data_IF_701747063737
#
_entry.id   IF_701747063737
#
_cell.length_a   1.000
_cell.length_b   1.000
_cell.length_c   1.000
_cell.angle_alpha   90.00
_cell.angle_beta   90.00
_cell.angle_gamma   90.00
#
_symmetry.space_group_name_H-M   'P 1'
#
loop_
_entity.id
_entity.type
_entity.pdbx_description
1 polymer ?
#
# COMPACT_ATOMS: atom_id res chain seq x y z
N UNK A 1 34.11 -9.81 15.42
CA UNK A 1 32.76 -10.80 15.09
C UNK A 1 31.36 -10.08 15.42
N UNK A 2 31.15 -8.93 16.12
CA UNK A 2 29.76 -8.75 17.05
C UNK A 2 29.39 -7.77 15.94
N UNK A 3 30.74 -6.84 15.11
CA UNK A 3 30.02 -5.71 14.31
C UNK A 3 29.50 -6.37 12.77
N UNK A 4 29.89 -7.89 12.53
CA UNK A 4 29.41 -8.76 11.17
C UNK A 4 28.16 -9.21 11.77
N UNK A 5 28.01 -9.74 12.85
CA UNK A 5 26.29 -10.00 13.31
C UNK A 5 25.60 -8.85 13.41
N UNK A 6 25.88 -7.56 13.96
CA UNK A 6 24.94 -6.88 14.20
C UNK A 6 24.95 -6.08 12.61
N UNK A 7 25.78 -6.20 11.80
CA UNK A 7 25.40 -5.64 9.93
C UNK A 7 24.51 -7.02 9.47
N UNK A 8 25.05 -8.10 10.01
CA UNK A 8 24.18 -9.30 9.55
C UNK A 8 22.09 -9.08 10.03
N UNK A 9 22.55 -9.15 11.54
CA UNK A 9 21.24 -8.84 11.85
C UNK A 9 20.30 -7.80 11.21
N UNK A 10 20.74 -6.47 10.78
CA UNK A 10 20.34 -4.87 10.54
C UNK A 10 20.15 -5.56 8.64
N UNK A 11 21.01 -6.44 8.32
CA UNK A 11 20.64 -5.95 7.06
C UNK A 11 19.14 -7.33 6.94
N UNK A 12 19.16 -8.51 7.57
CA UNK A 12 18.11 -9.29 7.50
C UNK A 12 16.76 -8.33 7.85
N UNK A 13 16.63 -7.62 9.23
CA UNK A 13 15.43 -6.89 9.44
C UNK A 13 15.27 -5.73 8.18
N UNK A 14 16.42 -4.98 7.24
CA UNK A 14 15.83 -4.32 6.44
C UNK A 14 14.97 -5.45 5.27
N UNK A 15 15.61 -6.39 4.98
CA UNK A 15 14.89 -7.14 4.16
C UNK A 15 13.49 -7.83 4.22
N UNK A 16 13.38 -8.09 5.59
CA UNK A 16 11.96 -8.49 6.49
C UNK A 16 11.24 -7.20 6.35
N UNK A 17 11.89 -5.78 6.56
CA UNK A 17 10.47 -4.99 6.28
C UNK A 17 10.41 -4.55 4.65
N UNK A 18 10.94 -4.65 3.74
CA UNK A 18 9.89 -4.82 2.63
C UNK A 18 8.91 -5.60 2.35
N UNK A 19 8.94 -6.58 3.14
CA UNK A 19 7.71 -7.38 2.92
C UNK A 19 6.34 -7.77 4.08
N UNK A 20 5.95 -6.52 4.72
CA UNK A 20 5.42 -6.21 6.20
C UNK A 20 4.16 -5.76 5.68
N UNK A 21 3.80 -5.31 4.76
CA UNK A 21 2.43 -4.86 4.65
C UNK A 21 1.07 -5.59 3.94
N UNK A 22 0.11 -5.88 4.64
CA UNK A 22 -0.63 -7.42 4.83
C UNK A 22 -2.09 -6.73 4.64
N UNK A 23 -2.80 -6.34 3.75
CA UNK A 23 -4.29 -5.61 3.66
C UNK A 23 -4.91 -7.04 3.87
N UNK A 24 -5.82 -6.97 4.74
CA UNK A 24 -7.04 -7.82 5.16
C UNK A 24 -8.43 -6.69 4.35
N UNK A 25 -8.51 -7.13 3.07
CA UNK A 25 -10.15 -6.91 2.73
C UNK A 25 -11.23 -7.67 3.30
N UNK A 26 -12.25 -7.41 4.16
CA UNK A 26 -13.44 -7.87 4.52
C UNK A 26 -14.42 -7.75 3.76
N UNK A 27 -15.81 -7.90 3.95
CA UNK A 27 -16.76 -7.90 3.17
C UNK A 27 -17.09 -5.57 3.62
N UNK A 28 -16.87 -5.21 4.61
CA UNK A 28 -17.28 -4.41 4.89
C UNK A 28 -16.24 -3.03 5.10
N UNK A 29 -14.95 -3.70 5.32
CA UNK A 29 -13.90 -2.96 5.73
C UNK A 29 -12.65 -3.28 4.95
N UNK A 30 -11.90 -2.39 5.11
CA UNK A 30 -10.22 -2.52 4.75
C UNK A 30 -9.48 -2.94 6.06
N UNK A 31 -8.93 -3.76 5.99
CA UNK A 31 -7.76 -2.88 7.40
C UNK A 31 -6.10 -2.88 6.60
N UNK A 32 -5.47 -2.23 6.93
CA UNK A 32 -4.03 -2.39 6.32
C UNK A 32 -2.82 -2.43 7.66
N UNK A 33 -2.38 -3.47 7.52
CA UNK A 33 -1.21 -3.92 8.67
C UNK A 33 -0.52 -3.53 7.91
N UNK A 34 0.72 -2.74 9.02
CA UNK A 34 2.05 -2.54 8.49
C UNK A 34 3.14 -3.12 9.61
N UNK A 35 3.68 -3.48 9.27
CA UNK A 35 5.04 -4.24 9.98
C UNK A 35 4.81 -5.60 10.62
N UNK A 36 4.04 -6.10 9.60
CA UNK A 36 4.45 -7.81 10.25
C UNK A 36 2.92 -8.28 11.24
N UNK A 37 2.35 -7.62 11.66
CA UNK A 37 1.38 -7.17 12.34
C UNK A 37 1.11 -7.20 13.80
N UNK A 38 2.22 -5.66 14.07
CA UNK A 38 2.65 -5.21 15.12
C UNK A 38 2.62 -3.87 15.05
N UNK A 39 2.16 -3.67 14.15
CA UNK A 39 1.88 -2.09 13.89
C UNK A 39 0.48 -1.77 13.96
N UNK A 40 -0.21 -0.39 14.10
CA UNK A 40 -1.39 -0.17 14.78
C UNK A 40 -2.20 -0.44 12.69
N UNK A 41 -2.72 -1.31 13.15
CA UNK A 41 -4.23 -1.47 11.59
C UNK A 41 -4.64 -0.18 11.63
N UNK A 42 -4.57 0.27 10.37
CA UNK A 42 -5.71 1.40 9.78
C UNK A 42 -6.76 0.76 8.86
N UNK A 43 -8.01 1.00 9.83
CA UNK A 43 -9.26 0.80 9.36
C UNK A 43 -9.95 1.30 8.41
N UNK A 44 -10.35 1.00 7.40
CA UNK A 44 -11.35 1.69 6.28
C UNK A 44 -12.48 1.01 5.83
N UNK A 45 -13.53 2.06 6.13
CA UNK A 45 -15.06 1.52 5.59
C UNK A 45 -14.92 1.39 3.94
N UNK A 46 -15.33 0.27 3.66
CA UNK A 46 -15.27 0.13 1.68
C UNK A 46 -16.38 1.27 1.45
N UNK A 47 -17.31 1.51 1.90
CA UNK A 47 -18.70 2.62 1.18
C UNK A 47 -17.87 3.92 1.80
N UNK A 48 -17.22 3.89 2.15
CA UNK A 48 -16.37 5.35 2.48
C UNK A 48 -15.14 5.79 1.36
N UNK A 49 -14.90 4.67 -0.07
CA UNK A 49 -13.60 4.93 -0.78
C UNK A 49 -14.89 5.46 -2.31
N UNK A 50 -14.30 6.39 -2.80
CA UNK A 50 -14.61 7.11 -4.02
C UNK A 50 -14.15 5.95 -5.19
N UNK A 51 -13.16 5.30 -5.09
CA UNK A 51 -12.44 4.31 -5.76
C UNK A 51 -11.04 4.05 -5.14
N UNK A 52 -10.38 3.83 -6.82
CA UNK A 52 -8.79 3.41 -6.72
C UNK A 52 -8.08 3.62 -8.19
N UNK A 53 -7.28 4.22 -7.95
CA UNK A 53 -5.94 4.88 -9.06
C UNK A 53 -5.02 4.08 -9.40
N UNK A 54 -4.66 3.22 -11.04
CA UNK A 54 -3.78 2.43 -10.87
C UNK A 54 -2.21 3.30 -11.13
N UNK A 55 -0.87 3.42 -10.47
CA UNK A 55 0.05 4.13 -11.41
C UNK A 55 1.47 2.97 -11.27
N UNK A 56 2.23 3.41 -12.17
CA UNK A 56 3.20 2.52 -12.66
C UNK A 56 4.61 3.70 -12.53
N UNK A 57 5.38 2.85 -11.57
CA UNK A 57 6.41 3.90 -11.67
C UNK A 57 7.45 2.65 -11.29
N UNK A 58 9.01 3.06 -12.15
CA UNK A 58 10.10 2.32 -12.02
C UNK A 58 9.91 0.60 -12.15
N UNK A 59 9.37 -0.23 -12.70
CA UNK A 59 8.98 -1.70 -12.74
C UNK A 59 7.55 -2.01 -11.66
N UNK A 60 7.39 -1.23 -11.13
CA UNK A 60 6.50 -1.43 -9.50
C UNK A 60 5.18 -0.82 -10.41
N UNK A 61 4.18 -1.73 -9.49
CA UNK A 61 2.98 -1.34 -9.51
C UNK A 61 1.95 -0.89 -8.59
N UNK A 62 1.61 0.28 -8.42
CA UNK A 62 0.77 0.87 -7.04
C UNK A 62 -0.30 1.24 -7.66
N UNK A 63 -1.32 0.64 -6.54
CA UNK A 63 -2.54 1.19 -6.06
C UNK A 63 -3.25 1.92 -5.11
N UNK A 64 -3.44 3.12 -5.33
CA UNK A 64 -4.18 4.38 -4.57
C UNK A 64 -5.68 3.77 -3.92
N UNK A 65 -5.68 4.27 -3.06
CA UNK A 65 -7.19 3.91 -2.26
C UNK A 65 -7.86 5.51 -2.42
N UNK A 66 -9.15 5.88 -2.71
CA UNK A 66 -9.36 7.69 -2.77
C UNK A 66 -10.62 7.75 -1.82
N UNK A 67 -10.31 8.07 -1.05
CA UNK A 67 -11.84 8.72 0.07
C UNK A 67 -11.64 10.06 0.31
N UNK A 68 -12.80 10.97 -0.73
CA UNK A 68 -13.09 12.21 -0.40
C UNK A 68 -12.23 13.45 -1.64
N UNK A 69 -11.95 12.16 -3.00
CA UNK A 69 -10.54 12.53 -3.60
C UNK A 69 -9.30 12.67 -3.00
N UNK A 70 -9.16 12.21 -2.05
CA UNK A 70 -7.62 11.95 -1.44
C UNK A 70 -7.21 10.58 -1.21
N UNK A 71 -5.88 10.92 -1.23
CA UNK A 71 -5.11 9.01 -1.19
C UNK A 71 -4.86 8.62 0.00
N UNK A 72 -5.59 8.29 0.47
CA UNK A 72 -5.64 7.55 1.88
C UNK A 72 -5.07 6.19 2.02
N UNK A 73 -4.90 5.43 0.96
CA UNK A 73 -3.92 4.24 1.30
C UNK A 73 -2.98 3.89 0.18
N UNK A 74 -2.34 3.26 0.17
CA UNK A 74 -1.42 2.73 -0.77
C UNK A 74 -1.10 1.23 -0.96
N UNK A 75 -1.20 0.47 -1.80
CA UNK A 75 -0.71 -0.74 -2.02
C UNK A 75 0.21 -1.05 -2.86
N UNK A 76 1.58 -1.56 -2.80
CA UNK A 76 3.09 -1.59 -3.93
C UNK A 76 2.63 -3.49 -4.24
N UNK A 77 2.64 -3.74 -5.64
CA UNK A 77 3.26 -5.43 -5.79
C UNK A 77 4.22 -5.34 -4.90
N UNK A 78 5.54 -4.88 -4.59
CA UNK A 78 7.12 -4.84 -4.10
C UNK A 78 6.81 -5.11 -2.57
N UNK A 79 5.53 -4.36 -1.63
CA UNK A 79 5.56 -4.28 -0.06
C UNK A 79 4.28 -5.53 0.04
N UNK A 80 3.66 -5.03 -0.71
CA UNK A 80 2.23 -6.27 -0.83
C UNK A 80 2.43 -7.31 -0.72
N UNK A 81 2.38 -8.62 0.30
CA UNK A 81 2.86 -10.12 0.09
C UNK A 81 1.08 -10.70 -0.75
N UNK A 82 0.63 -10.07 -0.69
CA UNK A 82 -1.06 -10.53 -1.15
C UNK A 82 -1.51 -9.69 -2.50
N UNK A 83 -0.75 -8.86 -2.78
CA UNK A 83 -1.02 -7.47 -4.11
C UNK A 83 -2.03 -8.12 -4.83
N UNK A 84 -1.86 -9.56 -5.00
CA UNK A 84 -2.76 -10.22 -6.84
C UNK A 84 -4.02 -10.18 -6.22
N UNK A 85 -4.33 -10.70 -4.99
CA UNK A 85 -5.27 -11.39 -4.24
C UNK A 85 -6.21 -9.91 -4.15
N UNK A 86 -5.34 -8.23 -3.32
CA UNK A 86 -6.09 -7.29 -2.99
C UNK A 86 -6.26 -6.74 -4.23
N UNK A 87 -5.62 -7.00 -5.52
CA UNK A 87 -5.78 -5.85 -6.91
C UNK A 87 -7.49 -6.79 -7.16
N UNK A 88 -7.09 -8.08 -6.92
CA UNK A 88 -8.73 -8.80 -7.53
C UNK A 88 -9.99 -8.26 -6.98
N UNK A 89 -9.46 -8.17 -5.55
CA UNK A 89 -10.60 -8.38 -4.69
C UNK A 89 -11.27 -6.25 -4.67
N UNK A 90 -10.26 -5.39 -5.14
CA UNK A 90 -10.33 -4.24 -5.47
C UNK A 90 -11.18 -3.80 -6.70
N UNK A 91 -10.76 -4.33 -7.54
CA UNK A 91 -11.23 -4.61 -8.79
C UNK A 91 -12.59 -4.84 -9.29
N UNK A 92 -13.13 -5.89 -8.58
CA UNK A 92 -14.67 -5.99 -7.89
C UNK A 92 -15.23 -5.27 -7.17
N UNK A 93 -14.47 -5.01 -6.06
CA UNK A 93 -15.75 -4.30 -5.29
C UNK A 93 -15.89 -2.52 -5.44
N UNK A 94 -14.58 -1.95 -5.74
CA UNK A 94 -14.57 -0.44 -5.91
C UNK A 94 -14.75 0.00 -7.52
N UNK A 95 -15.06 1.01 -7.72
CA UNK A 95 -14.70 1.75 -9.30
C UNK A 95 -13.31 2.29 -9.71
N UNK A 96 -12.91 1.54 -10.48
CA UNK A 96 -11.81 2.04 -11.19
C UNK A 96 -11.58 4.24 -11.59
N UNK A 97 -10.84 4.26 -11.32
CA UNK A 97 -10.73 6.10 -11.06
C UNK A 97 -10.04 6.46 -12.61
N UNK A 98 -8.59 5.12 -12.46
CA UNK A 98 -8.14 5.73 -14.04
C UNK A 98 -6.19 5.19 -13.80
N UNK A 99 -5.19 5.73 -14.16
CA UNK A 99 -4.47 5.57 -14.73
C UNK A 99 -3.52 6.90 -14.38
N UNK A 100 -2.58 6.56 -13.30
CA UNK A 100 -1.90 7.92 -13.05
C UNK A 100 -0.54 7.67 -13.35
N UNK A 101 0.12 8.78 -14.09
CA UNK A 101 1.74 9.11 -14.56
C UNK A 101 2.43 9.36 -13.30
N UNK A 102 3.67 8.71 -12.66
CA UNK A 102 4.63 9.55 -11.52
C UNK A 102 4.83 10.92 -12.38
N UNK A 103 4.48 11.55 -11.63
CA UNK A 103 4.79 13.45 -11.54
C UNK A 103 5.21 13.56 -9.83
N UNK A 104 6.74 14.25 -9.88
CA UNK A 104 6.79 15.12 -8.24
C UNK A 104 6.15 15.79 -8.33
N UNK A 105 6.13 16.65 -9.62
CA UNK A 105 4.47 17.41 -9.06
C UNK A 105 3.37 17.54 -8.27
N UNK A 106 2.83 16.04 -8.60
CA UNK A 106 1.75 15.58 -8.21
C UNK A 106 1.48 14.79 -6.68
N UNK A 107 3.40 14.46 -6.86
CA UNK A 107 2.96 13.88 -4.98
C UNK A 107 3.21 15.09 -4.43
N UNK A 108 3.71 16.06 -4.59
CA UNK A 108 3.63 17.08 -3.89
C UNK A 108 2.37 17.81 -4.14
N UNK A 109 1.75 17.54 -5.10
CA UNK A 109 0.34 18.13 -4.42
C UNK A 109 -0.15 17.76 -3.69
N UNK A 110 -0.34 16.50 -3.48
CA UNK A 110 -0.79 15.29 -2.29
C UNK A 110 -0.47 15.38 -1.09
N UNK A 111 0.78 15.67 -0.78
CA UNK A 111 1.41 16.15 0.01
C UNK A 111 1.15 17.22 0.78
N UNK A 112 0.35 18.67 0.03
CA UNK A 112 0.16 19.76 0.84
C UNK A 112 -1.12 19.73 0.95
N UNK A 113 -2.08 18.85 0.18
CA UNK A 113 -3.54 19.00 0.39
C UNK A 113 -4.33 18.47 1.83
#
# INVERSE_FOLDING_TARGET
MIGLCLFCLIFLLTEFRKRADILILSSDHLEKFSFLGVGYAQRFDINEFDGFTKMWYYSKSYLHLIIDGKRVACCCNFHTRNYDTVKMALEDKLVFLGEENYSISNELSYILK
#
